data_IF_553612764294
#
_entry.id   IF_553612764294
#
_cell.length_a   1.000
_cell.length_b   1.000
_cell.length_c   1.000
_cell.angle_alpha   90.00
_cell.angle_beta   90.00
_cell.angle_gamma   90.00
#
_symmetry.space_group_name_H-M   'P 1'
#
loop_
_entity.id
_entity.type
_entity.pdbx_description
1 polymer ?
#
# COMPACT_ATOMS: atom_id res chain seq x y z
N UNK A 1 -25.86 8.75 13.67
CA UNK A 1 -24.79 7.33 14.27
C UNK A 1 -25.90 6.58 14.90
N UNK A 2 -25.90 7.06 16.45
CA UNK A 2 -27.66 6.54 16.98
C UNK A 2 -28.54 5.43 16.00
N UNK A 3 -29.48 6.25 15.13
CA UNK A 3 -30.30 5.83 13.79
C UNK A 3 -29.61 4.85 13.14
N UNK A 4 -28.15 5.26 12.99
CA UNK A 4 -27.48 4.28 11.77
C UNK A 4 -27.42 2.84 12.44
N UNK A 5 -26.79 3.07 13.94
CA UNK A 5 -26.83 1.37 14.59
C UNK A 5 -28.08 0.93 14.39
N UNK A 6 -29.05 1.59 15.17
CA UNK A 6 -30.40 0.84 15.31
C UNK A 6 -30.82 0.24 14.01
N UNK A 7 -30.64 0.66 12.63
CA UNK A 7 -31.30 0.39 11.57
C UNK A 7 -30.57 -0.94 11.39
N UNK A 8 -28.86 -0.95 12.02
CA UNK A 8 -28.29 -2.08 11.12
C UNK A 8 -28.74 -3.27 12.60
N UNK A 9 -28.71 -3.13 13.45
CA UNK A 9 -29.21 -4.22 14.39
C UNK A 9 -30.80 -4.60 14.33
N UNK A 10 -31.32 -3.80 13.12
CA UNK A 10 -32.85 -4.08 12.82
C UNK A 10 -33.28 -5.41 11.64
N UNK A 11 -31.48 -4.87 10.87
CA UNK A 11 -31.42 -5.56 9.25
C UNK A 11 -31.74 -7.09 9.57
N UNK A 12 -32.54 -8.02 8.85
CA UNK A 12 -32.19 -9.06 8.83
C UNK A 12 -30.98 -10.25 8.36
N UNK A 13 -30.14 -9.09 8.16
CA UNK A 13 -28.37 -9.87 7.57
C UNK A 13 -27.69 -9.31 9.20
N UNK A 14 -28.19 -8.41 9.76
CA UNK A 14 -27.08 -8.22 11.56
C UNK A 14 -28.02 -9.24 12.14
N UNK A 15 -29.30 -9.78 12.00
CA UNK A 15 -30.05 -10.95 12.85
C UNK A 15 -29.20 -12.07 12.58
N UNK A 16 -29.04 -12.56 11.51
CA UNK A 16 -28.91 -13.92 11.33
C UNK A 16 -27.71 -14.19 11.74
N UNK A 17 -26.33 -13.40 12.04
CA UNK A 17 -24.78 -13.44 12.74
C UNK A 17 -24.56 -12.74 13.72
N UNK A 18 -25.09 -11.76 14.38
CA UNK A 18 -25.17 -11.12 15.34
C UNK A 18 -24.06 -9.91 14.99
N UNK A 19 -23.71 -9.97 13.15
CA UNK A 19 -22.97 -9.02 12.71
C UNK A 19 -21.83 -9.36 12.77
N UNK A 20 -21.33 -10.81 13.00
CA UNK A 20 -20.00 -11.46 13.17
C UNK A 20 -19.41 -11.13 11.50
N UNK A 21 -20.11 -11.01 10.49
CA UNK A 21 -19.59 -11.56 9.24
C UNK A 21 -20.02 -10.45 8.46
N UNK A 22 -19.97 -8.93 9.34
CA UNK A 22 -20.22 -8.07 8.37
C UNK A 22 -18.82 -7.18 8.22
N UNK A 23 -18.62 -6.04 7.15
CA UNK A 23 -17.22 -5.51 6.97
C UNK A 23 -17.03 -4.06 7.52
N UNK A 24 -16.85 -3.54 8.07
CA UNK A 24 -16.96 -1.86 8.69
C UNK A 24 -15.87 -1.06 8.10
N UNK A 25 -16.13 -0.18 6.84
CA UNK A 25 -14.91 0.67 6.50
C UNK A 25 -14.73 1.91 6.82
N UNK A 26 -13.24 1.83 7.66
CA UNK A 26 -12.85 2.83 8.64
C UNK A 26 -11.77 3.65 7.96
N UNK A 27 -12.39 5.05 7.47
CA UNK A 27 -11.48 5.54 6.85
C UNK A 27 -10.58 7.05 7.03
N UNK A 28 -11.52 7.35 8.31
CA UNK A 28 -10.74 8.64 8.78
C UNK A 28 -10.50 8.16 10.11
N UNK A 29 -8.65 9.26 9.82
CA UNK A 29 -7.46 9.60 11.21
C UNK A 29 -8.69 10.57 12.22
N UNK A 30 -8.37 10.10 13.31
CA UNK A 30 -8.25 10.55 14.43
C UNK A 30 -10.17 10.45 14.79
N UNK A 31 -11.03 9.89 14.67
CA UNK A 31 -12.31 10.08 15.22
C UNK A 31 -12.51 8.71 16.26
N UNK A 32 -12.48 9.51 17.05
CA UNK A 32 -13.56 8.56 18.53
C UNK A 32 -14.98 8.19 17.83
N UNK A 33 -15.01 6.48 17.89
CA UNK A 33 -16.00 6.35 18.18
C UNK A 33 -17.38 6.00 19.36
N UNK A 34 -18.54 6.94 18.55
CA UNK A 34 -19.25 6.93 19.59
C UNK A 34 -19.96 5.87 20.27
N UNK A 35 -20.42 5.37 21.56
CA UNK A 35 -20.79 4.08 22.42
C UNK A 35 -21.63 3.32 21.34
N UNK A 36 -22.83 3.46 20.12
CA UNK A 36 -23.77 2.79 19.82
C UNK A 36 -22.85 2.33 18.56
N UNK A 37 -22.13 2.81 18.11
CA UNK A 37 -21.11 2.17 16.82
C UNK A 37 -20.28 1.42 17.54
N UNK A 38 -20.00 1.72 18.71
CA UNK A 38 -19.00 0.88 19.48
C UNK A 38 -18.75 -0.70 19.84
N UNK A 39 -20.52 -0.33 20.26
CA UNK A 39 -21.02 -1.93 20.21
C UNK A 39 -21.10 -2.80 19.39
N UNK A 40 -21.90 -1.96 18.10
CA UNK A 40 -21.40 -3.08 17.11
C UNK A 40 -19.81 -3.27 16.63
N UNK A 41 -18.77 -3.06 16.70
CA UNK A 41 -17.99 -3.23 16.05
C UNK A 41 -17.07 -4.22 17.29
N UNK A 42 -17.64 -3.94 18.68
CA UNK A 42 -17.52 -4.83 19.52
C UNK A 42 -18.27 -6.18 19.66
N UNK A 43 -19.26 -6.52 18.64
CA UNK A 43 -20.12 -7.50 18.32
C UNK A 43 -18.89 -8.52 17.49
N UNK A 44 -17.80 -8.56 17.07
CA UNK A 44 -16.98 -9.02 16.39
C UNK A 44 -17.35 -8.80 14.67
N UNK A 45 -17.19 -7.45 13.83
CA UNK A 45 -17.60 -7.98 12.82
C UNK A 45 -15.60 -7.83 12.51
N UNK A 46 -15.41 -7.82 10.45
CA UNK A 46 -14.12 -7.09 10.40
C UNK A 46 -13.97 -5.09 10.04
N UNK A 47 -12.93 -5.21 10.57
CA UNK A 47 -12.86 -3.60 10.12
C UNK A 47 -11.81 -3.03 8.52
N UNK A 48 -12.17 -2.94 7.64
CA UNK A 48 -11.55 -2.55 6.68
C UNK A 48 -10.94 -1.33 6.61
N UNK A 49 -9.47 -1.12 6.42
CA UNK A 49 -8.93 0.23 6.39
C UNK A 49 -7.76 0.23 5.77
N UNK A 50 -7.29 1.34 6.08
CA UNK A 50 -5.69 1.56 5.19
C UNK A 50 -4.36 1.34 5.99
N UNK A 51 -4.86 1.46 7.70
CA UNK A 51 -3.84 1.56 8.03
C UNK A 51 -4.03 0.09 9.67
N UNK A 52 -3.05 -0.54 9.94
CA UNK A 52 -3.94 -1.20 10.70
C UNK A 52 -3.54 -1.31 12.01
N UNK A 53 -2.53 -0.41 12.11
CA UNK A 53 -1.73 -0.06 13.51
C UNK A 53 -2.96 1.59 14.25
N UNK A 54 -4.21 1.70 13.59
CA UNK A 54 -4.70 3.26 14.23
C UNK A 54 -5.06 2.96 15.47
N UNK A 55 -4.87 1.67 15.74
CA UNK A 55 -5.06 1.30 17.95
C UNK A 55 -4.48 1.89 18.59
N UNK A 56 -3.12 1.68 18.07
CA UNK A 56 -1.78 2.54 18.84
C UNK A 56 -1.61 4.17 18.96
N UNK A 57 -2.48 4.90 18.05
CA UNK A 57 -2.49 6.37 18.32
C UNK A 57 -3.85 6.99 18.57
N UNK A 58 -4.96 5.87 18.85
CA UNK A 58 -6.03 6.21 18.97
C UNK A 58 -7.09 5.73 20.54
N UNK A 59 -7.33 6.06 21.52
CA UNK A 59 -7.67 5.79 22.73
C UNK A 59 -8.85 5.19 22.72
N UNK A 60 -9.75 5.08 21.61
CA UNK A 60 -10.73 4.47 21.55
C UNK A 60 -11.72 3.87 20.28
N UNK A 61 -10.48 2.80 19.95
CA UNK A 61 -11.03 2.12 19.23
C UNK A 61 -11.46 0.40 18.90
N UNK A 62 -12.40 0.05 18.32
CA UNK A 62 -12.99 -1.18 18.83
C UNK A 62 -12.00 -2.00 19.16
N UNK A 63 -12.24 -3.39 19.74
CA UNK A 63 -11.90 -4.64 19.76
C UNK A 63 -11.14 -5.65 18.19
N UNK A 64 -11.55 -5.44 17.30
CA UNK A 64 -11.45 -5.52 15.82
C UNK A 64 -9.79 -5.76 15.48
N UNK A 65 -9.86 -4.29 15.63
CA UNK A 65 -8.44 -3.38 15.51
C UNK A 65 -7.54 -4.22 16.69
N UNK A 66 -7.93 -4.39 17.59
CA UNK A 66 -6.29 -5.15 19.04
C UNK A 66 -6.23 -6.25 18.66
N UNK A 67 -7.38 -7.17 17.79
CA UNK A 67 -7.64 -8.76 17.80
C UNK A 67 -6.86 -8.63 16.20
N UNK A 68 -6.09 -7.83 15.75
CA UNK A 68 -5.95 -8.04 14.26
C UNK A 68 -7.10 -8.77 13.17
N UNK A 69 -8.52 -8.21 13.52
CA UNK A 69 -9.54 -8.69 12.41
C UNK A 69 -9.52 -7.80 11.40
N UNK A 70 -8.35 -7.11 10.79
CA UNK A 70 -8.37 -6.07 10.02
C UNK A 70 -8.33 -6.27 8.59
N UNK A 71 -8.82 -5.96 7.53
CA UNK A 71 -8.09 -6.31 6.21
C UNK A 71 -8.14 -4.84 5.60
N UNK A 72 -6.62 -4.94 4.98
CA UNK A 72 -6.03 -3.57 4.63
C UNK A 72 -6.35 -3.34 3.36
N UNK A 73 -7.12 -2.19 3.11
CA UNK A 73 -7.30 -1.54 1.84
C UNK A 73 -6.09 -0.76 1.14
N UNK A 74 -6.15 -1.10 -0.27
CA UNK A 74 -4.74 -0.28 -0.90
C UNK A 74 -5.29 1.52 -0.88
N UNK A 75 -4.36 2.23 -0.57
CA UNK A 75 -4.43 3.75 -0.89
C UNK A 75 -4.90 4.32 -2.25
N UNK A 76 -6.13 4.98 -2.56
CA UNK A 76 -6.23 5.35 -3.70
C UNK A 76 -5.05 6.11 -4.00
N UNK A 77 -4.61 5.17 -5.26
CA UNK A 77 -3.29 6.10 -6.22
C UNK A 77 -4.39 7.50 -6.62
N UNK A 78 -3.45 8.95 -7.91
CA UNK A 78 -4.42 9.62 -8.11
C UNK A 78 -4.66 9.30 -9.61
N UNK A 79 -5.95 9.90 -10.37
CA UNK A 79 -5.70 9.07 -11.09
C UNK A 79 -5.20 9.17 -12.66
N UNK A 80 -4.20 10.47 -12.42
CA UNK A 80 -2.91 10.45 -13.19
C UNK A 80 -2.12 9.24 -13.23
N UNK A 81 -1.94 8.92 -12.10
CA UNK A 81 -0.96 7.23 -12.30
C UNK A 81 -1.84 6.35 -12.92
N UNK A 82 -3.24 5.95 -12.40
CA UNK A 82 -3.86 4.50 -12.96
C UNK A 82 -4.79 4.61 -14.58
N UNK A 83 -3.42 5.03 -15.13
CA UNK A 83 -3.55 4.83 -17.09
C UNK A 83 -2.93 4.08 -17.52
N UNK A 84 -2.93 3.67 -18.76
CA UNK A 84 -2.98 3.00 -19.15
C UNK A 84 -0.84 2.45 -19.73
N UNK A 85 0.02 1.74 -18.77
CA UNK A 85 0.99 1.77 -19.13
C UNK A 85 1.63 0.79 -19.50
N UNK A 86 1.97 1.02 -20.72
CA UNK A 86 3.01 -0.19 -21.74
C UNK A 86 3.80 -0.99 -20.68
N UNK A 87 3.42 -2.46 -20.17
CA UNK A 87 4.03 -3.00 -19.48
C UNK A 87 5.39 -3.34 -20.55
N UNK A 88 5.79 -3.20 -21.18
CA UNK A 88 6.83 -3.62 -22.14
C UNK A 88 7.58 -2.70 -22.57
N UNK A 89 7.26 -1.57 -21.93
CA UNK A 89 8.21 -0.09 -22.31
C UNK A 89 9.62 -0.89 -21.39
N UNK A 90 10.43 -0.31 -22.27
CA UNK A 90 11.85 -0.12 -22.37
C UNK A 90 12.11 0.76 -21.29
N UNK A 91 13.55 0.17 -20.35
CA UNK A 91 13.86 1.41 -19.15
C UNK A 91 14.88 2.11 -19.70
N UNK A 92 14.38 3.14 -18.99
CA UNK A 92 15.40 4.58 -19.79
C UNK A 92 17.09 4.47 -18.56
N UNK A 93 18.08 4.62 -19.29
CA UNK A 93 18.89 4.35 -18.60
C UNK A 93 19.51 6.05 -17.50
N UNK A 94 18.65 6.85 -18.35
CA UNK A 94 18.89 8.27 -17.84
C UNK A 94 17.88 9.03 -17.37
N UNK A 95 16.84 8.06 -16.93
CA UNK A 95 16.19 8.54 -15.71
C UNK A 95 15.97 7.17 -14.69
N UNK A 96 16.27 6.47 -14.44
CA UNK A 96 16.37 5.23 -13.17
C UNK A 96 15.76 5.29 -12.12
N UNK A 97 15.98 5.96 -10.55
CA UNK A 97 15.35 6.29 -9.80
C UNK A 97 14.74 7.49 -9.65
N UNK A 98 13.77 7.42 -8.88
CA UNK A 98 12.77 8.88 -8.63
C UNK A 98 12.00 8.81 -8.03
N UNK A 99 12.18 9.80 -7.38
CA UNK A 99 11.69 10.08 -6.09
C UNK A 99 11.02 11.61 -6.06
N UNK A 100 9.98 12.07 -5.47
CA UNK A 100 9.46 13.24 -5.12
C UNK A 100 8.31 13.70 -3.86
N UNK A 101 9.39 14.28 -3.04
CA UNK A 101 8.42 14.13 -1.88
C UNK A 101 9.16 15.52 -0.92
N UNK A 102 8.34 15.26 0.24
CA UNK A 102 8.96 16.01 1.56
C UNK A 102 10.44 15.38 1.99
N UNK A 103 11.30 16.35 1.94
CA UNK A 103 12.74 15.55 2.10
C UNK A 103 12.94 15.74 3.60
N UNK A 104 12.34 16.98 4.51
CA UNK A 104 12.60 17.42 5.49
C UNK A 104 11.70 16.86 6.92
N UNK A 105 11.68 15.94 7.56
CA UNK A 105 10.56 15.99 8.66
C UNK A 105 11.29 16.29 9.94
N UNK A 106 10.04 16.95 10.69
CA UNK A 106 11.04 16.93 12.02
C UNK A 106 11.15 15.85 13.28
N UNK A 107 11.06 14.84 12.54
CA UNK A 107 11.41 13.76 13.05
C UNK A 107 11.09 12.80 11.93
N UNK A 108 11.97 11.77 11.32
CA UNK A 108 12.42 10.81 9.88
C UNK A 108 13.94 11.31 9.39
N UNK A 109 14.24 10.05 9.25
CA UNK A 109 15.64 10.21 7.82
C UNK A 109 16.04 10.31 6.72
N UNK A 110 14.67 11.65 6.25
CA UNK A 110 14.80 12.20 4.67
C UNK A 110 15.87 12.46 3.98
N UNK A 111 17.31 12.58 4.92
CA UNK A 111 18.98 13.15 4.89
C UNK A 111 19.60 11.96 3.96
N UNK A 112 18.91 10.84 4.36
CA UNK A 112 19.79 9.54 3.80
C UNK A 112 19.48 9.35 2.59
N UNK A 113 17.84 9.22 2.40
CA UNK A 113 17.29 9.48 0.50
C UNK A 113 18.01 10.53 -0.19
N UNK A 114 18.32 11.38 0.50
CA UNK A 114 19.08 12.69 -0.25
C UNK A 114 20.61 12.30 -0.89
N UNK A 115 21.36 11.62 -0.12
CA UNK A 115 22.44 11.43 0.40
C UNK A 115 22.70 9.67 -0.20
N UNK A 116 21.45 8.97 -1.00
CA UNK A 116 21.37 7.40 -1.27
C UNK A 116 21.38 8.39 -3.06
N UNK A 117 20.54 9.59 -3.04
CA UNK A 117 20.08 10.17 -4.48
C UNK A 117 21.65 10.39 -5.36
N UNK A 118 22.47 11.05 -4.44
CA UNK A 118 23.84 11.40 -5.22
C UNK A 118 24.84 10.12 -5.36
N UNK A 119 24.52 8.63 -4.71
CA UNK A 119 25.54 7.86 -4.96
C UNK A 119 24.81 6.75 -5.68
N UNK A 120 23.50 6.84 -6.24
CA UNK A 120 22.42 6.17 -7.23
C UNK A 120 22.79 6.74 -8.98
N UNK A 121 23.43 6.42 -10.00
CA UNK A 121 23.64 6.64 -11.09
C UNK A 121 21.82 7.00 -11.86
N UNK A 122 21.37 8.12 -12.68
CA UNK A 122 20.33 8.24 -12.81
C UNK A 122 19.27 7.93 -12.21
N UNK A 123 19.59 9.16 -10.78
CA UNK A 123 18.82 9.69 -9.85
C UNK A 123 18.16 10.67 -10.11
N UNK A 124 16.70 11.17 -9.95
CA UNK A 124 15.96 12.60 -9.81
C UNK A 124 15.31 12.19 -8.51
N UNK A 125 15.34 12.72 -7.06
CA UNK A 125 15.20 13.04 -6.04
C UNK A 125 14.85 14.48 -5.11
N UNK A 126 13.50 14.50 -5.49
CA UNK A 126 13.29 16.12 -5.72
C UNK A 126 12.88 16.07 -4.23
N UNK A 127 13.06 17.62 -3.53
CA UNK A 127 12.66 17.64 -2.26
C UNK A 127 11.06 19.00 -3.16
N UNK A 128 9.81 18.35 -2.46
CA UNK A 128 8.56 18.63 -2.68
C UNK A 128 8.11 18.73 -1.43
N UNK A 129 7.82 19.97 -1.08
CA UNK A 129 6.77 20.03 0.29
C UNK A 129 5.47 20.38 -0.53
N UNK A 130 4.79 19.17 -0.47
CA UNK A 130 3.31 19.15 -0.81
C UNK A 130 2.47 19.95 0.16
N UNK A 131 1.69 21.59 -0.89
CA UNK A 131 1.01 22.49 0.14
C UNK A 131 -0.07 22.00 0.71
N UNK A 132 -0.62 22.05 1.64
CA UNK A 132 -1.79 21.78 2.33
C UNK A 132 -3.26 22.37 1.69
N UNK A 133 -3.13 23.33 0.73
CA UNK A 133 -4.01 23.50 0.08
C UNK A 133 -3.88 24.00 -1.16
N UNK A 134 -4.96 24.18 -2.43
CA UNK A 134 -4.56 24.77 -3.52
C UNK A 134 -4.69 23.27 -4.48
N UNK A 135 -4.65 23.36 -5.73
CA UNK A 135 -4.76 22.24 -6.81
C UNK A 135 -3.16 21.93 -7.14
N UNK A 136 -3.53 20.50 -7.12
CA UNK A 136 -1.92 20.06 -6.92
C UNK A 136 -2.26 19.14 -8.64
N UNK A 137 -2.36 19.41 -9.59
CA UNK A 137 -2.92 18.61 -10.74
C UNK A 137 -1.68 18.87 -11.54
N UNK A 138 -0.77 19.75 -11.95
CA UNK A 138 0.28 19.98 -12.65
C UNK A 138 1.52 18.87 -11.84
N UNK A 139 1.34 18.93 -10.40
CA UNK A 139 2.56 18.54 -10.12
C UNK A 139 2.28 16.97 -9.62
N UNK A 140 1.01 16.71 -9.08
CA UNK A 140 0.43 15.33 -9.78
C UNK A 140 0.88 14.56 -11.14
N UNK A 141 0.45 15.20 -11.94
CA UNK A 141 0.59 14.71 -13.96
C UNK A 141 2.30 14.85 -13.72
N UNK A 142 2.83 15.52 -13.89
CA UNK A 142 3.99 15.86 -13.91
C UNK A 142 4.74 14.97 -13.08
N UNK A 143 4.48 14.10 -11.54
CA UNK A 143 5.21 13.58 -11.51
C UNK A 143 4.97 12.09 -11.78
N UNK A 144 3.77 11.78 -11.56
CA UNK A 144 3.21 10.98 -12.80
C UNK A 144 3.77 10.91 -14.05
N UNK A 145 4.23 11.32 -14.99
CA UNK A 145 5.19 11.59 -16.21
C UNK A 145 6.07 10.66 -15.47
N UNK A 146 6.96 11.19 -14.80
CA UNK A 146 8.19 11.02 -14.18
C UNK A 146 8.26 9.81 -13.92
N UNK A 147 7.27 9.09 -12.97
CA UNK A 147 7.18 8.14 -12.32
C UNK A 147 7.33 6.96 -13.34
N UNK A 148 6.64 6.68 -14.33
CA UNK A 148 6.20 6.18 -15.60
C UNK A 148 7.82 6.16 -16.20
N UNK A 149 8.40 7.33 -16.31
CA UNK A 149 9.95 7.55 -16.98
C UNK A 149 10.89 6.89 -16.33
N UNK A 150 10.70 6.24 -15.17
CA UNK A 150 11.85 5.69 -14.30
C UNK A 150 11.58 4.15 -13.95
N UNK A 151 12.62 3.31 -13.49
CA UNK A 151 12.33 2.08 -13.55
C UNK A 151 12.35 1.54 -12.25
N UNK A 152 12.45 2.54 -11.11
CA UNK A 152 12.75 2.39 -9.75
C UNK A 152 12.46 3.41 -9.10
N UNK A 153 11.44 3.16 -7.91
CA UNK A 153 10.95 4.41 -7.05
C UNK A 153 11.44 3.85 -5.60
N UNK A 154 12.01 4.20 -4.78
CA UNK A 154 11.78 4.57 -3.55
C UNK A 154 10.75 4.80 -2.96
N UNK A 155 10.37 3.48 -1.80
CA UNK A 155 9.09 4.68 -1.08
C UNK A 155 9.63 3.98 0.59
N UNK A 156 10.18 5.21 0.99
CA UNK A 156 10.11 5.91 2.42
C UNK A 156 9.11 5.61 2.59
N UNK A 157 8.85 4.72 4.30
CA UNK A 157 7.62 4.96 5.32
C UNK A 157 7.22 6.56 5.43
N UNK A 158 6.01 6.82 5.60
CA UNK A 158 5.14 8.16 5.80
C UNK A 158 4.90 8.26 7.33
N UNK A 159 4.14 8.75 7.90
CA UNK A 159 3.01 8.62 9.21
C UNK A 159 2.14 6.89 9.14
N UNK A 160 1.62 6.86 7.82
CA UNK A 160 1.48 5.17 8.38
C UNK A 160 2.51 4.17 7.46
N UNK A 161 2.35 3.33 8.17
CA UNK A 161 3.62 2.16 7.26
C UNK A 161 3.60 2.02 5.93
N UNK A 162 2.29 1.65 5.79
CA UNK A 162 2.44 2.10 3.65
C UNK A 162 2.09 3.41 3.47
N UNK A 163 3.01 4.08 2.54
CA UNK A 163 2.87 5.40 1.56
C UNK A 163 2.16 5.13 0.54
N UNK A 164 1.48 6.12 0.39
CA UNK A 164 0.55 6.35 -1.17
C UNK A 164 1.48 6.03 -2.31
N UNK A 165 2.63 6.58 -2.45
CA UNK A 165 4.14 6.21 -3.32
C UNK A 165 4.31 4.74 -3.61
N UNK A 166 3.90 3.80 -2.77
CA UNK A 166 3.99 2.16 -2.62
C UNK A 166 2.75 2.11 -4.46
N UNK A 167 1.57 2.67 -4.01
CA UNK A 167 0.43 2.24 -5.08
C UNK A 167 0.81 3.34 -6.19
N UNK A 168 1.30 4.41 -6.33
CA UNK A 168 1.74 5.12 -7.69
C UNK A 168 2.87 4.56 -8.12
N UNK A 169 3.75 3.82 -7.42
CA UNK A 169 5.23 2.90 -8.10
C UNK A 169 4.15 1.96 -8.66
N UNK A 170 3.63 1.16 -8.15
CA UNK A 170 2.99 -0.18 -8.74
C UNK A 170 1.84 0.97 -9.54
N UNK A 171 1.07 1.33 -9.68
CA UNK A 171 0.55 1.86 -10.98
C UNK A 171 1.20 2.57 -11.80
N UNK A 172 2.34 3.07 -12.51
CA UNK A 172 2.94 3.35 -13.29
C UNK A 172 4.52 2.56 -13.61
N UNK A 173 4.42 1.35 -13.62
CA UNK A 173 5.11 0.42 -13.64
C UNK A 173 6.89 0.64 -13.07
N UNK A 174 6.85 1.53 -12.28
CA UNK A 174 8.18 1.81 -11.41
C UNK A 174 8.37 0.76 -10.66
N UNK A 175 9.26 0.34 -10.21
CA UNK A 175 9.64 -1.01 -9.09
C UNK A 175 9.72 -0.04 -7.99
N UNK A 176 8.69 -0.91 -6.98
CA UNK A 176 8.69 -0.08 -6.03
C UNK A 176 9.92 -0.44 -5.27
N UNK A 177 10.78 0.53 -4.30
CA UNK A 177 11.95 -0.17 -3.01
C UNK A 177 11.34 0.22 -1.80
N UNK A 178 10.42 -0.24 -1.00
CA UNK A 178 9.80 -0.04 0.40
C UNK A 178 11.41 -0.02 0.83
N UNK A 179 11.19 1.49 1.65
CA UNK A 179 12.40 1.63 2.75
C UNK A 179 11.84 0.88 4.10
N UNK A 180 11.38 -0.54 4.37
CA UNK A 180 11.39 -0.87 5.70
C UNK A 180 11.63 -2.21 5.51
N UNK A 181 11.93 -3.10 6.77
CA UNK A 181 12.35 -4.06 6.82
C UNK A 181 10.90 -4.95 6.47
N UNK A 182 11.02 -6.15 5.53
CA UNK A 182 10.22 -6.86 5.35
C UNK A 182 8.91 -7.56 5.93
N UNK A 183 9.73 -8.06 6.69
CA UNK A 183 9.06 -9.15 8.13
C UNK A 183 8.24 -8.03 9.20
N UNK A 184 8.53 -6.35 9.32
CA UNK A 184 8.03 -5.88 9.06
C UNK A 184 6.83 -4.57 8.42
N UNK A 185 6.87 -4.83 7.61
CA UNK A 185 5.80 -4.28 6.46
C UNK A 185 5.25 -5.28 5.64
N UNK A 186 5.00 -6.42 5.80
CA UNK A 186 4.17 -7.92 5.38
C UNK A 186 3.11 -7.53 6.15
N UNK A 187 3.15 -7.07 7.49
CA UNK A 187 1.82 -6.94 7.74
C UNK A 187 0.90 -5.82 7.07
N UNK A 188 1.55 -4.85 7.12
CA UNK A 188 0.74 -3.46 6.44
C UNK A 188 0.59 -3.79 5.21
N UNK A 189 0.78 -4.44 3.75
CA UNK A 189 0.50 -4.40 2.74
C UNK A 189 -1.19 -5.02 2.52
N UNK A 190 -1.89 -4.66 1.73
CA UNK A 190 -2.98 -5.58 1.10
C UNK A 190 -3.31 -5.91 0.58
N UNK A 191 -3.83 -7.33 0.67
CA UNK A 191 -4.70 -8.48 0.26
C UNK A 191 -3.09 -9.41 0.30
N UNK A 192 -2.28 -9.76 1.21
CA UNK A 192 -1.50 -10.79 1.27
C UNK A 192 -1.58 -11.68 0.84
N UNK A 193 -2.94 -12.44 0.93
CA UNK A 193 -3.12 -14.23 0.52
C UNK A 193 -3.50 -14.17 -0.99
N UNK A 194 -3.70 -12.71 -1.83
CA UNK A 194 -3.72 -12.74 -3.23
C UNK A 194 -2.61 -12.42 -4.04
N UNK A 195 -1.79 -11.62 -3.53
CA UNK A 195 -0.69 -10.47 -3.88
C UNK A 195 0.85 -11.32 -2.88
N UNK A 196 1.59 -11.46 -3.84
CA UNK A 196 2.64 -12.01 -3.83
C UNK A 196 3.93 -10.64 -3.76
N UNK A 197 3.89 -9.94 -2.29
CA UNK A 197 4.41 -8.40 -2.55
C UNK A 197 6.12 -8.95 -2.74
N UNK A 198 6.67 -9.89 -2.53
CA UNK A 198 8.13 -10.04 -2.81
C UNK A 198 8.50 -10.46 -4.17
N UNK A 199 7.29 -11.12 -5.19
CA UNK A 199 7.30 -11.09 -6.53
C UNK A 199 7.11 -9.86 -7.26
N UNK A 200 6.56 -8.81 -6.80
CA UNK A 200 6.36 -7.04 -7.25
C UNK A 200 7.11 -6.35 -6.74
N UNK A 201 7.62 -6.26 -5.41
CA UNK A 201 8.50 -5.21 -4.99
C UNK A 201 9.69 -5.89 -3.99
N UNK A 202 10.82 -4.66 -3.98
CA UNK A 202 11.76 -4.87 -3.07
C UNK A 202 11.80 -4.13 -2.16
N UNK A 203 12.35 -4.78 -1.06
CA UNK A 203 12.55 -4.73 0.60
C UNK A 203 14.11 -4.15 0.97
N UNK A 204 14.19 -3.14 1.55
CA UNK A 204 15.02 -2.54 1.87
C UNK A 204 15.18 -2.06 3.51
N UNK A 205 16.56 -2.23 4.36
CA UNK A 205 16.06 -1.27 5.43
C UNK A 205 15.42 0.29 5.61
N UNK A 206 14.88 0.41 7.01
CA UNK A 206 14.32 1.53 7.25
C UNK A 206 15.25 2.81 7.04
N UNK A 207 15.10 3.92 6.21
CA UNK A 207 16.05 4.94 6.33
C UNK A 207 16.26 5.05 7.77
N UNK A 208 15.70 5.36 8.87
CA UNK A 208 15.84 5.61 10.55
C UNK A 208 17.43 4.43 10.65
N UNK A 209 17.12 3.25 10.43
CA UNK A 209 18.46 2.65 10.34
C UNK A 209 19.66 2.98 9.81
N UNK A 210 18.97 3.25 8.83
CA UNK A 210 20.88 4.22 7.56
C UNK A 210 21.11 5.34 8.60
N UNK A 211 20.63 6.23 8.95
CA UNK A 211 20.74 7.14 9.43
C UNK A 211 22.26 7.24 10.18
N UNK A 212 21.43 6.56 11.13
CA UNK A 212 22.38 5.93 12.38
C UNK A 212 24.19 5.78 12.08
N UNK A 213 24.12 5.61 10.52
CA UNK A 213 25.21 4.62 10.03
C UNK A 213 25.55 5.22 8.37
N UNK A 214 26.44 6.40 8.25
CA UNK A 214 26.76 6.87 6.86
C UNK A 214 27.41 5.86 6.29
N UNK A 215 27.82 4.65 6.65
CA UNK A 215 28.28 3.73 5.87
C UNK A 215 27.40 2.64 5.24
N UNK A 216 26.32 2.92 5.94
CA UNK A 216 24.52 2.10 6.00
C UNK A 216 24.31 2.80 3.95
N UNK A 217 24.15 4.13 3.85
CA UNK A 217 23.79 4.36 2.97
C UNK A 217 24.78 4.09 1.62
N UNK A 218 25.92 3.82 1.65
CA UNK A 218 26.91 3.85 0.96
C UNK A 218 26.55 2.41 0.84
N UNK A 219 26.40 1.29 1.74
CA UNK A 219 26.77 -0.12 1.26
C UNK A 219 24.94 -0.40 0.54
N UNK A 220 24.18 0.67 0.79
CA UNK A 220 22.69 0.81 0.03
C UNK A 220 22.89 0.66 -1.01
N UNK A 221 23.28 2.35 -1.36
CA UNK A 221 23.82 2.68 -2.96
C UNK A 221 24.62 1.27 -3.59
N UNK A 222 25.64 0.67 -3.53
CA UNK A 222 26.26 -0.35 -3.76
C UNK A 222 25.11 -1.61 -4.35
N UNK A 223 24.77 -1.83 -3.13
CA UNK A 223 23.75 -3.03 -3.33
C UNK A 223 22.74 -2.48 -4.85
N UNK A 224 22.20 -1.29 -4.39
CA UNK A 224 21.21 -1.16 -5.69
C UNK A 224 21.81 -1.13 -7.20
N UNK A 225 23.05 -0.45 -7.18
CA UNK A 225 23.76 -0.37 -8.29
C UNK A 225 23.52 -1.39 -8.92
N UNK A 226 24.34 -2.56 -8.51
CA UNK A 226 24.62 -4.05 -8.77
C UNK A 226 23.14 -5.10 -9.06
N UNK A 227 22.10 -4.56 -8.34
CA UNK A 227 20.55 -5.42 -8.57
C UNK A 227 19.77 -4.95 -8.96
N UNK A 228 19.09 -3.66 -9.18
CA UNK A 228 18.41 -2.62 -9.88
C UNK A 228 19.15 -1.64 -10.80
N UNK A 229 20.44 -1.20 -10.94
CA UNK A 229 21.05 0.13 -11.23
C UNK A 229 21.34 -0.11 -12.63
N UNK A 230 20.95 1.12 -13.56
CA UNK A 230 21.21 1.25 -14.78
C UNK A 230 22.50 0.05 -15.53
N UNK A 231 23.15 0.06 -14.41
CA UNK A 231 24.58 -0.94 -15.55
C UNK A 231 24.58 -2.01 -14.61
N UNK A 232 23.62 -2.66 -13.94
CA UNK A 232 23.20 -4.47 -13.71
C UNK A 232 23.51 -5.03 -14.74
N UNK A 233 23.76 -6.13 -14.29
CA UNK A 233 23.87 -7.39 -15.23
C UNK A 233 22.66 -7.44 -16.09
N UNK A 234 22.80 -8.20 -17.29
CA UNK A 234 21.12 -8.69 -18.01
C UNK A 234 20.59 -9.49 -17.36
N UNK A 235 20.84 -10.19 -16.47
CA UNK A 235 20.17 -11.12 -15.80
C UNK A 235 19.13 -10.41 -15.06
N UNK A 236 20.11 -9.20 -13.77
CA UNK A 236 19.25 -8.64 -13.30
C UNK A 236 18.26 -7.90 -13.74
N UNK A 237 18.88 -6.98 -14.99
CA UNK A 237 17.75 -6.42 -15.42
C UNK A 237 16.61 -7.05 -16.12
N UNK A 238 16.68 -7.44 -16.39
CA UNK A 238 15.31 -8.96 -17.19
C UNK A 238 14.38 -9.60 -15.54
N UNK A 239 15.15 -9.62 -14.58
CA UNK A 239 14.27 -9.57 -13.57
C UNK A 239 13.15 -8.57 -12.72
N UNK A 240 13.98 -7.23 -12.90
CA UNK A 240 13.74 -5.96 -12.31
C UNK A 240 12.56 -5.90 -13.59
N UNK A 241 12.92 -5.86 -14.64
CA UNK A 241 11.68 -6.10 -15.94
C UNK A 241 10.45 -6.75 -15.61
N UNK A 242 10.54 -8.23 -15.22
CA UNK A 242 9.85 -8.81 -15.00
C UNK A 242 8.83 -8.64 -14.11
N UNK A 243 9.59 -8.15 -12.91
CA UNK A 243 8.87 -7.68 -11.38
C UNK A 243 7.56 -6.73 -11.44
N UNK A 244 8.43 -5.25 -12.29
CA UNK A 244 7.62 -4.41 -13.05
C UNK A 244 6.27 -4.80 -13.50
N UNK A 245 6.57 -5.89 -14.83
CA UNK A 245 5.14 -6.16 -15.35
C UNK A 245 4.18 -7.04 -14.27
N UNK A 246 4.59 -7.92 -13.55
CA UNK A 246 3.53 -8.40 -12.27
C UNK A 246 3.26 -7.01 -11.27
N UNK A 247 3.95 -6.46 -11.26
CA UNK A 247 3.28 -5.23 -10.08
C UNK A 247 2.35 -4.56 -10.82
N UNK A 248 2.77 -4.09 -12.47
CA UNK A 248 1.61 -3.41 -12.88
C UNK A 248 0.06 -4.20 -12.77
N UNK A 249 0.15 -5.60 -13.21
CA UNK A 249 -0.63 -6.60 -13.65
C UNK A 249 -1.47 -6.96 -12.33
N UNK A 250 -0.56 -6.87 -10.80
CA UNK A 250 -1.39 -7.20 -9.97
C UNK A 250 -2.09 -5.56 -9.03
N UNK A 251 -1.22 -4.58 -9.53
CA UNK A 251 -1.96 -3.44 -9.39
C UNK A 251 -3.17 -2.90 -9.78
N UNK A 252 -3.43 -3.47 -11.66
CA UNK A 252 -4.65 -3.15 -12.19
C UNK A 252 -5.62 -4.11 -11.60
N UNK A 253 -5.22 -5.58 -11.21
CA UNK A 253 -6.25 -6.66 -10.68
C UNK A 253 -6.77 -6.35 -9.45
N UNK A 254 -5.88 -6.11 -8.67
CA UNK A 254 -6.58 -5.75 -6.95
C UNK A 254 -6.59 -4.61 -6.37
N UNK A 255 -5.67 -3.37 -7.05
CA UNK A 255 -5.76 -2.25 -6.23
C UNK A 255 -6.23 -1.25 -7.02
N UNK A 256 -6.33 -0.78 -8.32
CA UNK A 256 -7.43 0.06 -9.18
C UNK A 256 -8.42 0.56 -8.83
N UNK A 257 -8.95 1.33 -7.97
CA UNK A 257 -9.95 1.92 -7.99
C UNK A 257 -10.81 2.36 -9.27
N UNK A 258 -10.09 2.68 -9.89
CA UNK A 258 -10.33 4.00 -11.25
C UNK A 258 -10.63 2.67 -12.03
N UNK A 259 -9.58 1.71 -12.53
CA UNK A 259 -9.82 0.76 -13.76
C UNK A 259 -10.78 -0.61 -13.46
N UNK A 260 -10.35 -0.85 -11.92
CA UNK A 260 -11.16 -2.41 -11.69
C UNK A 260 -11.85 -2.01 -10.16
N UNK A 261 -12.43 -1.52 -9.94
CA UNK A 261 -13.20 -1.33 -8.76
C UNK A 261 -13.72 -2.87 -8.26
N UNK A 262 -14.17 -3.51 -8.81
CA UNK A 262 -14.73 -4.68 -9.09
C UNK A 262 -13.38 -6.11 -7.83
N UNK A 263 -12.77 -5.68 -8.90
CA UNK A 263 -11.34 -6.57 -8.58
C UNK A 263 -10.52 -6.35 -6.82
N UNK A 264 -10.92 -4.78 -6.46
CA UNK A 264 -10.25 -4.29 -4.98
C UNK A 264 -11.90 -4.99 -4.17
N UNK A 265 -12.93 -4.89 -4.66
CA UNK A 265 -14.08 -5.76 -4.07
C UNK A 265 -13.60 -6.78 -3.63
N UNK A 266 -13.60 -7.84 -4.98
CA UNK A 266 -13.25 -8.97 -4.68
C UNK A 266 -12.37 -9.45 -3.60
N UNK A 267 -11.02 -8.80 -4.00
CA UNK A 267 -9.88 -8.83 -3.03
C UNK A 267 -9.90 -8.54 -1.63
N UNK A 268 -11.17 -7.41 -1.08
CA UNK A 268 -11.30 -7.30 0.03
C UNK A 268 -12.29 -8.47 0.82
N UNK A 269 -13.17 -8.71 -0.23
CA UNK A 269 -14.04 -9.67 -0.05
C UNK A 269 -13.68 -11.46 0.65
N UNK A 270 -12.54 -11.38 -0.07
CA UNK A 270 -11.36 -12.83 -0.24
C UNK A 270 -10.34 -12.69 0.86
N UNK A 271 -9.92 -11.58 1.44
CA UNK A 271 -9.45 -11.32 2.57
C UNK A 271 -10.29 -11.69 3.88
N UNK A 272 -11.38 -11.02 4.03
CA UNK A 272 -12.44 -10.95 4.56
C UNK A 272 -12.91 -12.54 5.08
N UNK A 273 -12.97 -13.35 4.10
CA UNK A 273 -13.55 -14.86 3.79
C UNK A 273 -12.63 -15.42 4.79
N UNK A 274 -11.08 -15.44 4.20
CA UNK A 274 -10.05 -16.07 5.27
C UNK A 274 -10.34 -15.45 6.78
N UNK A 275 -10.59 -14.33 7.08
CA UNK A 275 -10.30 -13.91 8.29
C UNK A 275 -11.45 -14.73 9.21
N UNK A 276 -12.43 -14.66 8.73
CA UNK A 276 -13.71 -14.97 8.98
C UNK A 276 -13.56 -16.37 9.18
N UNK A 277 -13.36 -17.70 8.31
CA UNK A 277 -13.08 -18.78 9.02
C UNK A 277 -12.22 -19.20 9.83
N UNK A 278 -10.95 -18.58 9.81
CA UNK A 278 -10.05 -18.58 10.76
C UNK A 278 -11.05 -18.21 12.19
N UNK A 279 -12.07 -17.51 11.92
CA UNK A 279 -12.68 -17.17 13.10
C UNK A 279 -13.54 -18.38 13.66
N UNK A 280 -14.05 -19.19 12.44
CA UNK A 280 -14.90 -20.06 12.44
C UNK A 280 -16.35 -19.60 12.58
N UNK A 281 -16.31 -18.41 11.88
CA UNK A 281 -17.90 -17.71 11.48
C UNK A 281 -18.43 -18.30 10.50
N UNK A 282 -17.32 -18.73 9.18
CA UNK A 282 -17.69 -18.73 7.55
C UNK A 282 -16.87 -20.40 7.95
N UNK A 283 -17.69 -21.20 6.66
CA UNK A 283 -16.77 -22.17 6.36
C UNK A 283 -17.06 -22.80 4.63
N UNK A 284 -16.34 -24.21 4.30
CA UNK A 284 -16.37 -23.91 3.04
C UNK A 284 -15.57 -22.93 2.39
N UNK A 285 -15.42 -22.98 0.72
CA UNK A 285 -14.11 -22.81 -0.06
C UNK A 285 -15.41 -20.98 -0.55
N UNK A 286 -13.96 -20.51 -0.34
CA UNK A 286 -14.65 -19.14 -0.72
C UNK A 286 -15.30 -18.96 -2.35
N UNK A 287 -15.32 -19.53 -3.19
CA UNK A 287 -15.57 -19.65 -4.56
C UNK A 287 -16.91 -20.46 -4.32
N UNK A 288 -17.13 -21.63 -3.90
CA UNK A 288 -18.75 -22.11 -4.06
C UNK A 288 -19.37 -20.92 -3.25
N UNK A 289 -18.92 -20.39 -2.16
CA UNK A 289 -19.89 -19.40 -1.90
C UNK A 289 -20.18 -18.05 -2.27
N UNK A 290 -19.79 -17.42 -3.41
CA UNK A 290 -19.83 -16.56 -3.78
C UNK A 290 -20.66 -17.07 -5.86
N UNK A 291 -20.81 -18.34 -6.04
CA UNK A 291 -21.17 -18.56 -7.52
C UNK A 291 -20.20 -18.15 -8.08
N UNK A 292 -19.93 -19.72 -8.89
CA UNK A 292 -18.65 -19.61 -9.65
C UNK A 292 -18.77 -18.70 -11.26
N UNK A 293 -20.27 -18.06 -11.13
CA UNK A 293 -20.11 -17.29 -12.47
C UNK A 293 -19.94 -15.37 -12.71
N UNK A 294 -19.06 -15.54 -11.13
CA UNK A 294 -18.28 -13.57 -10.88
C UNK A 294 -17.01 -13.38 -10.96
N UNK A 295 -15.98 -14.20 -11.12
CA UNK A 295 -14.46 -14.12 -11.29
C UNK A 295 -13.96 -14.53 -12.45
#
# INVERSE_FOLDING_TARGET
EQKVAEALKASEHFKRRGGQDHIHLFMKYGQNVNPPLKELYEAGPLVATTDRSFWSISHNLPTPFKKGQVVLLPYVSSSYVDVDVDPSRRMDPTSWYFFRGTLFRRFGARTELVELGRQVTGASFEGHKMPSKGPQEDVLQNTSRLMRASSVCPCPQGDAPTSGRLFEALATGCLAIVMSPRDIMTNDLPFPSLIDWDAISLFSHSLEFLGTRTRGVARLAKQLERTVGPQADVHYKRRTGAMRKRALEAFHRHMSYFRNPEGVVSSMLFEAWILLQAKGVLEGPYVEALGAEKF
#
